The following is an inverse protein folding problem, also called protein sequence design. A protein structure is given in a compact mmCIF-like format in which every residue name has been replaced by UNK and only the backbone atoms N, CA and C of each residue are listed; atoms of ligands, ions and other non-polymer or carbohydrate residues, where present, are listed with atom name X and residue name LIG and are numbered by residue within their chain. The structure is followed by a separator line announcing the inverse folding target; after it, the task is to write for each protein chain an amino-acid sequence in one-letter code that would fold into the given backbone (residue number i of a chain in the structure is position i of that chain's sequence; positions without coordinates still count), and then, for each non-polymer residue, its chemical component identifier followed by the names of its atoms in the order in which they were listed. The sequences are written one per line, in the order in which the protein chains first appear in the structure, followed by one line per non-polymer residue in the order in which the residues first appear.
data_IF_217421130774
#
_entry.id   IF_217421130774
#
_cell.length_a   1.000
_cell.length_b   1.000
_cell.length_c   1.000
_cell.angle_alpha   90.00
_cell.angle_beta   90.00
_cell.angle_gamma   90.00
#
_symmetry.space_group_name_H-M   'P 1'
#
loop_
_entity.id
_entity.type
_entity.pdbx_description
1 polymer ?
#
# COMPACT_ATOMS: atom_id res chain seq x y z
N UNK A 1 -22.44 -16.17 -13.98
CA UNK A 1 -21.16 -15.63 -13.87
C UNK A 1 -20.78 -15.09 -15.29
N UNK A 2 -20.25 -13.70 -15.27
CA UNK A 2 -19.57 -13.39 -16.67
C UNK A 2 -18.26 -13.83 -16.64
N UNK A 3 -17.50 -13.71 -17.89
CA UNK A 3 -16.16 -13.70 -17.78
C UNK A 3 -15.30 -12.52 -16.79
N UNK A 4 -16.05 -11.07 -17.39
CA UNK A 4 -15.66 -10.41 -16.06
C UNK A 4 -15.60 -10.64 -15.09
N UNK A 5 -16.60 -10.81 -14.40
CA UNK A 5 -16.76 -11.30 -13.00
C UNK A 5 -15.32 -12.72 -12.26
N UNK A 6 -15.28 -13.61 -13.47
CA UNK A 6 -14.34 -14.45 -13.14
C UNK A 6 -12.92 -13.85 -12.81
N UNK A 7 -12.89 -12.94 -13.90
CA UNK A 7 -11.57 -12.45 -14.06
C UNK A 7 -11.12 -11.01 -12.92
N UNK A 8 -12.25 -10.96 -12.52
CA UNK A 8 -11.90 -9.70 -11.60
C UNK A 8 -11.87 -10.26 -10.37
N UNK A 9 -12.61 -11.52 -9.72
CA UNK A 9 -12.35 -12.37 -8.52
C UNK A 9 -10.91 -13.01 -8.33
N UNK A 10 -10.41 -13.06 -9.75
CA UNK A 10 -9.41 -14.41 -9.64
C UNK A 10 -7.69 -13.12 -9.84
N UNK A 11 -8.26 -11.72 -9.98
CA UNK A 11 -7.36 -10.60 -9.52
C UNK A 11 -7.62 -10.45 -8.07
N UNK A 12 -8.62 -10.19 -7.67
CA UNK A 12 -8.65 -9.68 -6.46
C UNK A 12 -7.96 -11.02 -5.54
N UNK A 13 -8.04 -12.16 -5.77
CA UNK A 13 -7.59 -13.39 -4.90
C UNK A 13 -6.49 -12.99 -5.10
N UNK A 14 -5.75 -12.60 -6.38
CA UNK A 14 -4.33 -12.73 -6.27
C UNK A 14 -3.31 -11.44 -5.60
N UNK A 15 -3.92 -10.21 -5.53
CA UNK A 15 -4.04 -9.45 -4.71
C UNK A 15 -3.80 -9.47 -3.18
N UNK A 16 -4.53 -10.35 -3.07
CA UNK A 16 -4.99 -10.61 -1.44
C UNK A 16 -3.97 -11.77 -0.84
N UNK A 17 -3.06 -12.47 -2.03
CA UNK A 17 -2.08 -13.20 -1.48
C UNK A 17 -0.46 -12.57 -1.42
N UNK A 18 -0.65 -11.30 -2.36
CA UNK A 18 0.83 -10.70 -2.50
C UNK A 18 1.02 -9.74 -0.95
N UNK A 19 -0.33 -9.37 -1.07
CA UNK A 19 -0.64 -8.36 0.67
C UNK A 19 -0.04 -9.27 1.73
N UNK A 20 -0.29 -10.21 2.09
CA UNK A 20 -0.28 -11.29 3.20
C UNK A 20 1.17 -11.59 2.73
N UNK A 21 1.95 -11.68 1.95
CA UNK A 21 3.58 -11.68 1.27
C UNK A 21 4.52 -10.72 1.89
N UNK A 22 3.71 -9.37 1.72
CA UNK A 22 4.45 -8.29 2.41
C UNK A 22 4.64 -8.18 3.88
N UNK A 23 6.38 -8.24 3.85
CA UNK A 23 6.94 -8.05 5.46
C UNK A 23 5.95 -6.57 5.77
N UNK A 24 6.99 -6.31 7.38
CA UNK A 24 6.74 -5.12 7.85
C UNK A 24 6.49 -3.98 7.02
N UNK A 25 5.42 -2.87 7.27
CA UNK A 25 5.91 -1.78 6.43
C UNK A 25 5.87 -0.65 7.47
N UNK A 26 6.31 0.25 7.23
CA UNK A 26 5.83 2.06 7.28
C UNK A 26 6.18 3.14 6.68
N UNK A 27 4.73 3.80 6.95
CA UNK A 27 4.61 4.92 6.21
C UNK A 27 5.64 6.05 6.33
N UNK A 28 5.83 6.95 5.03
CA UNK A 28 6.86 8.16 4.86
C UNK A 28 7.61 7.85 4.02
N UNK A 29 8.79 8.57 4.70
CA UNK A 29 10.13 8.62 3.14
C UNK A 29 11.29 9.12 4.18
N UNK A 30 12.07 8.92 3.86
CA UNK A 30 13.62 8.94 4.23
C UNK A 30 14.43 10.17 3.53
N UNK A 31 14.94 10.94 4.20
CA UNK A 31 15.83 12.31 3.58
C UNK A 31 16.62 12.06 4.35
N UNK A 32 18.19 12.50 3.58
CA UNK A 32 19.54 12.77 4.00
C UNK A 32 19.37 14.34 4.45
N UNK A 33 19.78 14.50 5.79
CA UNK A 33 19.84 16.11 6.23
C UNK A 33 21.14 16.23 6.64
N UNK A 34 21.98 17.46 6.14
CA UNK A 34 22.96 17.97 6.09
C UNK A 34 23.53 18.44 7.97
N UNK A 35 24.15 18.35 8.49
CA UNK A 35 24.62 19.00 9.81
C UNK A 35 25.77 20.04 9.72
N UNK A 36 26.09 21.03 10.54
CA UNK A 36 26.93 21.80 10.77
C UNK A 36 27.95 21.24 11.13
N UNK A 37 28.60 20.24 12.03
CA UNK A 37 29.37 19.24 12.66
C UNK A 37 28.50 17.79 12.70
N UNK A 38 29.87 16.69 11.58
CA UNK A 38 29.43 15.48 11.92
C UNK A 38 28.57 14.83 10.52
N UNK A 39 28.41 15.55 9.72
CA UNK A 39 28.17 15.34 8.13
C UNK A 39 26.51 14.60 8.08
N UNK A 40 26.44 13.85 7.71
CA UNK A 40 24.92 13.75 6.93
C UNK A 40 24.28 12.28 7.92
N UNK A 41 23.17 12.85 8.07
CA UNK A 41 22.44 11.67 8.68
C UNK A 41 20.78 11.32 8.01
N UNK A 42 20.10 10.59 8.15
CA UNK A 42 18.79 10.38 7.88
C UNK A 42 18.07 10.79 8.79
N UNK A 43 16.73 11.12 8.16
CA UNK A 43 15.08 11.79 8.73
C UNK A 43 14.36 11.07 8.10
N UNK A 44 13.64 10.30 9.11
CA UNK A 44 12.45 9.81 8.80
C UNK A 44 11.19 11.08 9.21
N UNK A 45 10.29 11.02 8.05
CA UNK A 45 9.52 11.71 7.86
C UNK A 45 8.27 10.99 7.51
N UNK A 46 7.05 10.73 8.85
CA UNK A 46 5.69 10.11 8.01
C UNK A 46 4.70 11.01 8.61
N UNK A 47 3.44 11.35 8.27
CA UNK A 47 1.98 11.09 9.01
C UNK A 47 0.99 10.09 9.32
N UNK A 48 0.60 10.34 10.41
CA UNK A 48 -0.32 9.32 10.89
C UNK A 48 -1.41 9.70 11.69
N UNK A 49 -2.67 9.58 11.34
CA UNK A 49 -4.17 10.03 12.02
C UNK A 49 -4.05 11.40 12.36
N UNK A 50 -3.23 12.27 10.88
CA UNK A 50 -3.33 13.39 10.40
C UNK A 50 -2.25 14.32 11.09
N UNK A 51 -1.12 13.70 11.93
CA UNK A 51 -0.01 14.13 12.30
C UNK A 51 0.92 13.64 11.84
N UNK A 52 1.66 15.17 12.31
CA UNK A 52 3.32 14.58 11.16
C UNK A 52 4.05 14.40 12.40
N UNK A 53 4.98 13.39 11.57
CA UNK A 53 5.98 13.19 12.78
C UNK A 53 7.74 13.24 11.87
N UNK A 54 8.57 13.42 12.94
CA UNK A 54 9.74 13.57 12.26
C UNK A 54 11.15 12.84 12.74
N UNK A 55 12.14 11.84 12.86
CA UNK A 55 12.84 11.09 13.61
C UNK A 55 13.67 11.15 12.88
N UNK A 56 14.90 10.93 14.11
CA UNK A 56 16.47 10.76 13.21
C UNK A 56 16.41 9.07 13.14
N UNK A 57 16.92 8.41 12.06
CA UNK A 57 17.45 7.27 11.76
C UNK A 57 19.05 6.82 11.88
N UNK A 58 18.84 5.61 12.41
CA UNK A 58 20.29 5.36 12.90
C UNK A 58 20.72 5.09 11.46
N UNK A 59 22.60 4.68 10.94
CA UNK A 59 22.54 4.36 10.05
C UNK A 59 22.11 3.07 9.71
N UNK A 60 22.16 2.14 10.65
CA UNK A 60 22.61 0.70 10.81
C UNK A 60 20.94 0.37 10.66
N UNK A 61 20.49 1.49 10.99
CA UNK A 61 18.57 1.03 10.87
C UNK A 61 17.91 1.53 9.42
N UNK A 62 18.87 2.21 8.88
CA UNK A 62 18.26 2.64 7.14
C UNK A 62 17.75 1.83 6.27
N UNK A 63 18.50 0.49 6.12
CA UNK A 63 18.18 -0.68 4.89
C UNK A 63 16.78 -1.06 5.44
N UNK A 64 16.86 -2.02 7.18
CA UNK A 64 15.32 -2.41 6.75
C UNK A 64 14.26 -1.07 6.97
N UNK A 65 14.62 -0.15 7.57
CA UNK A 65 13.20 0.85 7.63
C UNK A 65 12.89 1.11 5.87
N UNK A 66 13.89 1.33 4.76
CA UNK A 66 13.79 1.43 3.79
C UNK A 66 12.98 0.20 3.30
N UNK A 67 13.04 -1.08 3.07
CA UNK A 67 12.04 -1.92 3.26
C UNK A 67 10.88 -1.81 3.45
N UNK A 68 10.63 -1.63 4.49
CA UNK A 68 9.06 -1.20 5.27
C UNK A 68 9.06 0.05 4.63
N UNK A 69 9.51 0.47 4.35
CA UNK A 69 8.98 2.00 3.11
C UNK A 69 8.47 1.41 1.81
N UNK A 70 9.41 1.09 1.41
CA UNK A 70 8.55 0.00 0.03
C UNK A 70 7.74 -0.88 0.30
N UNK A 71 7.48 -1.58 1.37
CA UNK A 71 6.48 -2.41 1.48
C UNK A 71 5.07 -1.66 2.04
N UNK A 72 5.29 -0.40 2.22
CA UNK A 72 4.08 0.24 2.47
C UNK A 72 3.54 1.06 1.16
N UNK A 73 4.45 1.42 0.43
CA UNK A 73 4.33 1.95 -0.72
C UNK A 73 3.48 0.87 -2.19
N UNK A 74 4.29 -0.28 -1.55
CA UNK A 74 3.11 -1.62 -2.11
C UNK A 74 1.95 -1.62 -1.93
N UNK A 75 1.71 -1.60 -0.59
CA UNK A 75 0.83 -1.84 0.07
C UNK A 75 -0.25 -1.23 0.00
N UNK A 76 0.26 0.50 -0.39
CA UNK A 76 -0.87 1.53 -1.29
C UNK A 76 -1.54 1.32 -2.59
N UNK A 77 -0.43 0.88 -3.44
CA UNK A 77 -1.15 0.23 -4.94
C UNK A 77 -1.71 -0.87 -4.42
N UNK A 78 -1.52 -1.69 -3.73
CA UNK A 78 -2.81 -3.08 -3.95
C UNK A 78 -3.57 -3.09 -3.53
N UNK A 79 -3.80 -1.90 -2.31
CA UNK A 79 -5.02 -2.05 -1.92
C UNK A 79 -5.75 -1.23 -2.41
N UNK A 80 -5.78 0.27 -2.77
CA UNK A 80 -6.06 1.13 -4.17
C UNK A 80 -5.87 0.17 -5.56
N UNK A 81 -5.82 -0.75 -5.66
CA UNK A 81 -6.29 -2.01 -6.98
C UNK A 81 -7.21 -2.49 -6.28
N UNK A 82 -7.09 -2.91 -5.34
CA UNK A 82 -8.46 -4.01 -4.96
C UNK A 82 -9.51 -3.17 -4.56
N UNK A 83 -9.41 -1.56 -4.34
CA UNK A 83 -10.42 -0.80 -4.37
C UNK A 83 -11.38 -0.78 -5.60
N UNK A 84 -10.25 -0.73 -6.59
CA UNK A 84 -10.84 -0.06 -8.33
C UNK A 84 -11.43 -1.67 -8.48
N UNK A 85 -11.33 -2.62 -8.13
CA UNK A 85 -11.69 -4.40 -8.80
C UNK A 85 -13.18 -4.62 -7.91
N UNK A 86 -12.93 -3.67 -6.74
CA UNK A 86 -13.82 -4.35 -5.85
C UNK A 86 -15.58 -3.21 -6.23
N UNK A 87 -14.87 -1.79 -6.54
CA UNK A 87 -16.27 -1.58 -7.26
C UNK A 87 -16.73 -1.69 -8.65
N UNK A 88 -15.67 -2.42 -9.27
CA UNK A 88 -16.29 -2.85 -11.34
C UNK A 88 -17.24 -3.99 -10.21
N UNK A 89 -16.55 -5.18 -9.78
CA UNK A 89 -17.52 -6.19 -9.24
C UNK A 89 -18.78 -6.04 -8.46
N UNK A 90 -18.93 -5.17 -7.84
CA UNK A 90 -19.75 -4.70 -6.91
C UNK A 90 -21.20 -4.39 -8.13
N UNK A 91 -20.58 -3.41 -9.37
CA UNK A 91 -21.37 -2.82 -10.15
C UNK A 91 -22.15 -4.16 -11.29
N UNK A 92 -21.37 -4.67 -11.58
CA UNK A 92 -21.53 -6.37 -12.06
C UNK A 92 -22.65 -6.88 -11.53
N UNK A 93 -22.15 -7.25 -10.21
CA UNK A 93 -23.13 -8.05 -9.19
C UNK A 93 -24.62 -7.80 -9.22
N UNK A 94 -24.25 -6.09 -8.78
CA UNK A 94 -25.78 -5.55 -9.01
C UNK A 94 -26.78 -5.54 -10.41
N UNK A 95 -25.97 -5.64 -11.38
CA UNK A 95 -26.63 -5.23 -12.81
C UNK A 95 -27.61 -6.69 -12.98
N UNK A 96 -26.30 -7.95 -12.64
CA UNK A 96 -26.67 -9.48 -12.91
C UNK A 96 -28.10 -10.20 -11.58
N UNK A 97 -28.11 -9.07 -11.14
CA UNK A 97 -29.36 -9.10 -9.78
C UNK A 97 -30.36 -8.32 -10.43
N UNK A 98 -30.37 -7.37 -11.07
CA UNK A 98 -31.91 -6.98 -11.76
C UNK A 98 -31.83 -8.02 -13.19
N UNK A 99 -31.03 -8.55 -13.72
CA UNK A 99 -31.42 -9.07 -14.44
C UNK A 99 -32.12 -10.33 -14.69
N UNK A 100 -31.64 -11.24 -13.33
CA UNK A 100 -32.18 -12.05 -12.49
C UNK A 100 -33.88 -12.00 -12.27
N UNK A 101 -34.15 -10.74 -11.82
CA UNK A 101 -35.25 -10.25 -11.25
C UNK A 101 -36.52 -10.28 -12.37
N UNK A 102 -35.78 -9.47 -13.72
CA UNK A 102 -36.51 -9.14 -14.72
C UNK A 102 -36.74 -9.88 -15.79
#
# INVERSE_FOLDING_TARGET
MSARQTELEEEIAALKVDLVRLGRLHPGSLSAQKRSRGGEYQQLSYSYLGKGHTKYVRPEDVPPLQRELANYRRFRELTKRWVQLEIELSALTREEGRRAKG
#
